data_IF_613148722826
#
_entry.id   IF_613148722826
#
_cell.length_a   1.000
_cell.length_b   1.000
_cell.length_c   1.000
_cell.angle_alpha   90.00
_cell.angle_beta   90.00
_cell.angle_gamma   90.00
#
_symmetry.space_group_name_H-M   'P 1'
#
loop_
_entity.id
_entity.type
_entity.pdbx_description
1 polymer ?
#
# COMPACT_ATOMS: atom_id res chain seq x y z
N UNK A 1 20.16 -12.52 43.21
CA UNK A 1 19.40 -13.98 42.61
C UNK A 1 19.63 -13.19 41.03
N UNK A 2 20.09 -13.36 40.09
CA UNK A 2 19.69 -12.94 38.96
C UNK A 2 18.52 -13.20 38.11
N UNK A 3 17.75 -11.89 38.12
CA UNK A 3 16.25 -11.90 36.99
C UNK A 3 16.38 -12.60 35.82
N UNK A 4 15.64 -13.57 35.24
CA UNK A 4 16.08 -13.92 34.11
C UNK A 4 15.42 -12.58 32.77
N UNK A 5 16.62 -12.65 32.17
CA UNK A 5 15.77 -11.89 30.61
C UNK A 5 14.59 -11.76 30.59
N UNK A 6 14.50 -12.35 30.43
CA UNK A 6 12.64 -12.78 29.58
C UNK A 6 11.56 -12.34 30.38
N UNK A 7 11.67 -12.56 32.39
CA UNK A 7 11.02 -12.30 33.33
C UNK A 7 11.38 -10.60 33.15
N UNK A 8 12.37 -10.09 33.12
CA UNK A 8 12.35 -8.74 32.94
C UNK A 8 11.79 -8.07 31.65
N UNK A 9 11.69 -8.70 30.51
CA UNK A 9 10.74 -7.79 29.51
C UNK A 9 9.30 -8.07 29.97
N UNK A 10 8.93 -9.02 30.57
CA UNK A 10 7.42 -9.41 30.48
C UNK A 10 6.88 -8.32 31.43
N UNK A 11 8.07 -7.99 32.78
CA UNK A 11 8.21 -6.92 33.51
C UNK A 11 7.57 -5.50 33.03
N UNK A 12 8.77 -5.32 31.96
CA UNK A 12 8.67 -4.22 31.74
C UNK A 12 7.30 -4.19 30.41
N UNK A 13 6.76 -5.26 29.94
CA UNK A 13 5.79 -5.04 29.32
C UNK A 13 4.68 -4.84 30.22
N UNK A 14 4.72 -5.15 31.19
CA UNK A 14 3.01 -4.94 32.18
C UNK A 14 3.31 -3.59 32.77
N UNK A 15 4.25 -3.26 33.13
CA UNK A 15 5.05 -1.70 33.15
C UNK A 15 4.07 -1.24 32.26
N UNK A 16 4.70 -1.39 30.90
CA UNK A 16 4.10 -0.28 29.75
C UNK A 16 2.63 -0.16 29.77
N UNK A 17 2.04 -1.31 29.80
CA UNK A 17 0.38 -1.95 29.82
C UNK A 17 -0.25 -1.27 30.48
N UNK A 18 0.52 -1.23 31.61
CA UNK A 18 -0.32 -0.35 32.77
C UNK A 18 -0.49 1.14 32.78
N UNK A 19 0.61 1.27 31.87
CA UNK A 19 0.70 3.20 31.54
C UNK A 19 -0.18 3.33 30.06
N UNK A 20 -1.13 2.32 30.17
CA UNK A 20 -1.36 2.72 28.20
C UNK A 20 -0.53 2.62 27.37
N UNK A 21 0.43 2.55 27.17
CA UNK A 21 1.68 2.61 26.42
C UNK A 21 1.71 0.92 25.32
N UNK A 22 1.91 1.24 24.24
CA UNK A 22 2.06 -0.20 23.42
C UNK A 22 3.73 -0.86 23.32
N UNK A 23 3.82 -2.10 23.89
CA UNK A 23 5.07 -2.73 24.12
C UNK A 23 5.84 -3.16 22.90
N UNK A 24 7.26 -2.45 23.16
CA UNK A 24 8.21 -2.12 22.50
C UNK A 24 8.52 -3.41 21.95
N UNK A 25 8.66 -4.46 22.81
CA UNK A 25 9.43 -5.71 22.29
C UNK A 25 8.25 -7.14 23.20
N UNK A 26 7.98 -7.77 22.21
CA UNK A 26 7.43 -8.83 22.54
C UNK A 26 7.33 -10.28 22.68
N UNK A 27 8.66 -11.07 23.51
CA UNK A 27 9.61 -12.26 22.94
C UNK A 27 8.49 -13.59 22.34
N UNK A 28 7.09 -13.31 22.65
CA UNK A 28 6.90 -14.39 22.10
C UNK A 28 5.19 -13.91 21.06
N UNK A 29 5.71 -13.06 20.38
CA UNK A 29 5.39 -12.22 19.08
C UNK A 29 5.60 -13.07 18.21
N UNK A 30 4.55 -13.69 17.58
CA UNK A 30 5.38 -14.64 16.09
C UNK A 30 5.86 -13.32 15.26
N UNK A 31 6.70 -13.45 14.46
CA UNK A 31 7.82 -12.29 13.88
C UNK A 31 7.16 -13.80 12.18
N UNK A 32 6.43 -12.57 11.31
CA UNK A 32 6.34 -12.90 9.99
C UNK A 32 5.35 -13.91 9.79
N UNK A 33 3.85 -13.39 9.86
CA UNK A 33 2.85 -14.28 9.80
C UNK A 33 2.53 -15.23 8.25
N UNK A 34 3.18 -13.78 7.41
CA UNK A 34 4.01 -14.15 5.73
C UNK A 34 5.14 -13.71 5.45
N UNK A 35 5.01 -14.13 4.40
CA UNK A 35 6.57 -13.85 3.31
C UNK A 35 6.15 -12.99 2.28
N UNK A 36 4.83 -12.35 2.37
CA UNK A 36 4.60 -11.10 1.00
C UNK A 36 5.02 -9.80 1.44
N UNK A 37 6.23 -9.16 0.99
CA UNK A 37 7.17 -8.30 1.15
C UNK A 37 7.52 -7.73 0.37
N UNK A 38 8.04 -6.56 0.34
CA UNK A 38 8.30 -5.72 -1.06
C UNK A 38 9.14 -4.58 -0.38
N UNK A 39 10.08 -4.23 -1.21
CA UNK A 39 10.55 -2.86 -0.74
C UNK A 39 9.69 -1.86 -0.46
N UNK A 40 10.37 -0.73 0.95
CA UNK A 40 9.92 -0.16 1.85
C UNK A 40 10.01 1.26 0.68
N UNK A 41 8.84 2.05 1.68
CA UNK A 41 8.57 3.77 0.30
C UNK A 41 9.01 3.95 1.57
N UNK A 42 9.61 5.42 1.83
CA UNK A 42 10.06 6.49 2.73
C UNK A 42 11.54 6.63 2.34
N UNK A 43 11.66 8.08 2.64
CA UNK A 43 13.08 8.42 2.96
C UNK A 43 13.64 8.15 4.34
N UNK A 44 15.02 8.66 4.45
CA UNK A 44 15.83 8.17 5.67
C UNK A 44 14.89 9.27 6.61
N UNK A 45 14.65 8.41 8.17
CA UNK A 45 14.03 9.02 8.83
C UNK A 45 12.53 9.65 9.25
N UNK A 46 11.86 9.65 7.81
CA UNK A 46 10.44 9.73 7.54
C UNK A 46 9.71 8.96 7.98
N UNK A 47 9.92 7.87 8.67
CA UNK A 47 9.16 6.23 8.82
C UNK A 47 8.81 5.87 7.09
N UNK A 48 8.40 4.63 7.28
CA UNK A 48 8.37 3.90 5.84
C UNK A 48 7.18 3.12 5.99
N UNK A 49 6.28 2.92 4.33
CA UNK A 49 5.63 2.06 4.08
C UNK A 49 5.42 1.11 3.16
N UNK A 50 5.58 -0.02 3.68
CA UNK A 50 5.78 -1.69 2.75
C UNK A 50 4.86 -1.85 1.52
N UNK A 51 5.13 -1.99 0.62
CA UNK A 51 4.59 -2.44 -0.42
C UNK A 51 5.05 -3.61 -1.07
N UNK A 52 3.44 -4.67 -0.84
CA UNK A 52 3.82 -6.00 -0.73
C UNK A 52 4.13 -6.55 -3.25
N UNK A 53 5.12 -7.20 -2.93
CA UNK A 53 5.08 -7.76 -4.37
C UNK A 53 3.84 -8.39 -5.08
N UNK A 54 3.01 -8.39 -3.98
CA UNK A 54 0.82 -8.54 -4.50
C UNK A 54 0.38 -7.57 -4.56
N UNK A 55 1.49 -6.25 -4.52
CA UNK A 55 0.38 -5.23 -4.49
C UNK A 55 -0.26 -4.41 -4.05
N UNK A 56 -0.44 -4.70 -2.91
CA UNK A 56 -0.99 -4.03 -1.51
C UNK A 56 -0.09 -3.42 -0.56
N UNK A 57 -0.53 -2.39 0.13
CA UNK A 57 0.03 -1.65 1.07
C UNK A 57 -0.31 -1.95 2.49
N UNK A 58 0.68 -2.28 2.95
CA UNK A 58 0.82 -3.13 4.94
C UNK A 58 2.78 -2.22 5.17
N UNK A 59 2.64 -3.23 6.48
CA UNK A 59 4.17 -2.43 7.47
C UNK A 59 4.51 -1.55 7.32
N UNK A 60 3.42 -0.17 7.59
CA UNK A 60 3.40 0.80 8.30
C UNK A 60 4.31 1.05 9.15
N UNK A 61 5.61 2.13 9.56
CA UNK A 61 6.36 2.28 10.29
C UNK A 61 6.41 3.98 10.37
N UNK A 62 5.32 4.63 10.35
CA UNK A 62 5.46 5.87 9.94
C UNK A 62 5.39 6.13 11.73
N UNK A 63 4.96 6.01 12.25
CA UNK A 63 5.42 6.29 13.83
C UNK A 63 6.40 5.64 14.92
N UNK A 64 7.53 5.77 15.80
CA UNK A 64 8.41 5.57 16.30
C UNK A 64 7.71 4.34 17.16
N UNK A 65 8.76 3.24 17.04
CA UNK A 65 7.90 2.25 17.68
C UNK A 65 6.39 1.36 17.57
N UNK A 66 6.24 2.20 16.74
CA UNK A 66 4.66 1.33 16.13
C UNK A 66 4.68 1.05 14.69
N UNK A 67 4.69 -0.54 14.69
CA UNK A 67 4.52 -1.56 13.13
C UNK A 67 3.45 -2.34 13.16
N UNK A 68 2.66 -1.32 12.42
CA UNK A 68 1.48 -1.79 11.61
C UNK A 68 1.67 -2.74 10.76
N UNK A 69 1.31 -4.34 11.05
CA UNK A 69 1.91 -5.39 9.84
C UNK A 69 0.49 -5.52 8.82
N UNK A 70 -0.60 -5.37 9.37
CA UNK A 70 -1.86 -5.47 8.52
C UNK A 70 -1.89 -4.52 7.03
N UNK A 71 -2.11 -5.17 6.17
CA UNK A 71 -2.77 -4.63 5.05
C UNK A 71 -3.73 -3.73 5.44
N UNK A 72 -3.55 -2.32 4.64
CA UNK A 72 -4.83 -1.11 4.30
C UNK A 72 -5.43 -1.41 2.90
N UNK A 73 -6.33 -2.22 2.90
CA UNK A 73 -7.02 -2.95 1.86
C UNK A 73 -7.36 -1.48 0.76
N UNK A 74 -8.01 -0.79 1.30
CA UNK A 74 -8.32 1.10 0.50
C UNK A 74 -7.48 1.39 -0.15
N UNK A 75 -5.68 0.95 0.18
CA UNK A 75 -4.66 1.85 -0.34
C UNK A 75 -4.41 0.76 -1.21
N UNK A 76 -4.84 1.41 -3.05
CA UNK A 76 -4.48 0.58 -4.15
C UNK A 76 -4.37 1.59 -5.27
N UNK A 77 -3.76 0.57 -5.99
CA UNK A 77 -4.05 0.92 -7.83
C UNK A 77 -5.00 0.15 -8.17
N UNK A 78 -5.61 0.86 -9.14
CA UNK A 78 -6.77 0.07 -10.01
C UNK A 78 -6.38 0.53 -11.62
N UNK A 79 -6.73 -0.48 -12.75
CA UNK A 79 -6.85 -0.38 -13.89
C UNK A 79 -8.02 -0.24 -14.41
N UNK A 80 -8.40 0.51 -14.78
CA UNK A 80 -9.87 0.44 -15.98
C UNK A 80 -9.50 0.47 -17.01
N UNK A 81 -9.86 -0.33 -18.22
CA UNK A 81 -10.00 -0.26 -20.00
C UNK A 81 -11.08 -0.25 -20.43
N UNK A 82 -11.52 0.34 -21.61
CA UNK A 82 -12.35 0.14 -22.50
C UNK A 82 -12.06 0.19 -23.84
N UNK A 83 -12.55 -0.48 -24.94
CA UNK A 83 -12.17 -0.61 -26.47
C UNK A 83 -13.57 -0.28 -27.38
N UNK A 84 -13.30 0.05 -28.48
CA UNK A 84 -14.39 0.40 -29.06
C UNK A 84 -14.96 -0.52 -29.49
N UNK A 85 -15.23 -1.59 -29.82
CA UNK A 85 -16.19 -2.71 -29.57
C UNK A 85 -17.16 -2.86 -28.65
N UNK A 86 -16.71 -2.16 -27.81
CA UNK A 86 -17.62 -2.43 -26.28
C UNK A 86 -17.48 -3.39 -25.02
N UNK A 87 -16.07 -3.80 -24.93
CA UNK A 87 -15.58 -4.83 -24.33
C UNK A 87 -14.70 -3.57 -23.49
N UNK A 88 -15.30 -3.90 -21.64
CA UNK A 88 -14.19 -3.32 -20.50
C UNK A 88 -14.04 -4.25 -19.66
N UNK A 89 -12.92 -4.11 -19.42
CA UNK A 89 -11.90 -3.97 -18.06
C UNK A 89 -11.86 -3.59 -16.70
N UNK A 90 -11.63 -4.02 -15.92
CA UNK A 90 -11.62 -3.73 -14.84
C UNK A 90 -10.46 -4.65 -13.82
N UNK A 91 -9.32 -4.22 -12.89
CA UNK A 91 -9.08 -5.34 -11.83
C UNK A 91 -8.34 -4.16 -10.75
N UNK A 92 -8.48 -4.58 -9.77
CA UNK A 92 -7.73 -3.47 -8.54
C UNK A 92 -6.16 -4.61 -9.22
N UNK A 93 -4.78 -3.68 -8.72
CA UNK A 93 -3.50 -4.37 -9.50
C UNK A 93 -3.04 -4.57 -8.30
N UNK A 94 -3.77 -5.50 -7.11
CA UNK A 94 -3.03 -6.29 -6.05
C UNK A 94 -4.01 -7.70 -5.97
N UNK A 95 -3.51 -8.34 -5.68
CA UNK A 95 -3.81 -10.00 -5.35
C UNK A 95 -3.81 -10.31 -3.53
N UNK A 96 -4.41 -9.23 -2.87
CA UNK A 96 -4.43 -10.45 -1.59
C UNK A 96 -5.02 -11.41 -1.67
N UNK A 97 -4.69 -12.06 -0.08
CA UNK A 97 -5.08 -13.15 -0.11
C UNK A 97 -6.58 -13.75 0.36
N UNK A 98 -7.24 -14.44 0.48
CA UNK A 98 -8.46 -14.88 1.07
C UNK A 98 -8.53 -14.16 2.28
N UNK A 99 -7.66 -14.75 3.29
CA UNK A 99 -7.58 -14.43 4.68
C UNK A 99 -7.67 -13.18 4.86
N UNK A 100 -7.01 -12.12 3.69
CA UNK A 100 -6.52 -11.06 3.88
C UNK A 100 -7.64 -10.26 3.49
N UNK A 101 -8.88 -10.62 2.63
CA UNK A 101 -10.24 -10.59 2.27
C UNK A 101 -11.20 -10.48 2.96
N UNK A 102 -10.97 -11.17 4.41
CA UNK A 102 -11.73 -11.77 5.06
C UNK A 102 -12.38 -10.49 6.20
N UNK A 103 -13.84 -10.61 6.33
CA UNK A 103 -14.69 -9.66 6.71
C UNK A 103 -14.45 -7.89 6.31
N UNK A 104 -13.84 -8.31 4.99
CA UNK A 104 -13.63 -6.88 3.85
C UNK A 104 -15.64 -7.04 3.83
N UNK A 105 -15.83 -5.58 4.06
CA UNK A 105 -17.58 -5.17 3.62
C UNK A 105 -17.71 -5.19 1.92
N UNK A 106 -19.00 -6.27 1.57
CA UNK A 106 -19.17 -6.43 0.19
C UNK A 106 -20.09 -4.61 -0.45
N UNK A 107 -20.61 -3.79 0.82
CA UNK A 107 -20.80 -2.46 0.29
C UNK A 107 -19.61 -1.81 0.81
N UNK A 108 -18.66 -1.88 1.18
CA UNK A 108 -17.19 -1.07 0.85
C UNK A 108 -16.59 -1.68 -0.03
N UNK A 109 -15.03 -1.82 -0.37
CA UNK A 109 -13.60 -2.32 -0.59
C UNK A 109 -14.23 -3.65 -1.59
N UNK A 110 -14.99 -4.77 -0.95
CA UNK A 110 -15.38 -5.85 -0.85
C UNK A 110 -16.17 -5.83 -2.75
N UNK A 111 -16.47 -5.02 -2.67
CA UNK A 111 -17.40 -4.61 -4.05
C UNK A 111 -16.78 -4.60 -5.18
N UNK A 112 -14.92 -4.21 -4.99
CA UNK A 112 -13.84 -3.57 -5.77
C UNK A 112 -13.28 -5.08 -6.60
N UNK A 113 -12.75 -5.28 -8.04
CA UNK A 113 -12.26 -6.33 -8.49
C UNK A 113 -11.09 -6.52 -8.24
N UNK A 114 -11.23 -7.67 -7.56
CA UNK A 114 -9.66 -8.02 -7.09
C UNK A 114 -9.46 -9.73 -7.70
N UNK A 115 -9.77 -9.46 -8.88
CA UNK A 115 -9.47 -10.81 -10.04
C UNK A 115 -8.12 -10.56 -10.52
N UNK A 116 -7.45 -9.79 -10.43
CA UNK A 116 -5.88 -10.06 -11.08
C UNK A 116 -5.72 -11.54 -11.11
N UNK A 117 -5.05 -11.97 -12.40
CA UNK A 117 -4.33 -12.92 -12.58
C UNK A 117 -2.67 -12.67 -11.88
N UNK A 118 -2.65 -12.94 -10.98
CA UNK A 118 -1.51 -13.64 -10.63
C UNK A 118 0.06 -13.88 -11.03
N UNK A 119 -0.39 -15.00 -12.13
CA UNK A 119 0.36 -15.70 -13.21
C UNK A 119 0.79 -14.54 -14.34
N UNK A 120 0.18 -14.09 -14.76
CA UNK A 120 0.02 -12.74 -15.70
C UNK A 120 1.24 -11.14 -14.73
N UNK A 121 1.79 -11.15 -13.69
CA UNK A 121 2.21 -10.43 -12.77
C UNK A 121 3.42 -10.60 -12.62
N UNK A 122 4.20 -9.56 -12.53
CA UNK A 122 6.23 -10.11 -11.98
C UNK A 122 6.51 -8.90 -11.36
N UNK A 123 7.05 -8.85 -9.94
CA UNK A 123 7.50 -7.34 -9.65
C UNK A 123 8.86 -8.02 -9.43
N UNK A 124 9.72 -7.11 -9.36
CA UNK A 124 11.09 -6.88 -9.12
C UNK A 124 11.89 -5.79 -8.53
N UNK A 125 12.91 -5.96 -7.52
CA UNK A 125 13.58 -4.73 -6.40
C UNK A 125 14.63 -4.96 -6.76
N UNK A 126 14.93 -3.56 -7.03
CA UNK A 126 16.76 -3.27 -6.82
C UNK A 126 16.72 -2.23 -5.91
N UNK A 127 16.71 -2.07 -4.89
CA UNK A 127 16.56 -0.77 -3.22
C UNK A 127 17.65 0.50 -4.38
N UNK A 128 17.19 1.55 -4.24
CA UNK A 128 15.42 1.99 -3.97
C UNK A 128 14.87 1.51 -4.36
N UNK A 129 14.68 0.98 -6.17
CA UNK A 129 13.93 1.07 -7.19
C UNK A 129 12.82 -0.19 -6.88
N UNK A 130 11.72 -0.69 -7.29
CA UNK A 130 10.91 -1.89 -7.60
C UNK A 130 9.94 -1.48 -8.72
N UNK A 131 9.38 -2.33 -9.49
CA UNK A 131 8.62 -2.20 -10.22
C UNK A 131 8.09 -3.51 -10.21
N UNK A 132 6.56 -3.64 -10.78
CA UNK A 132 5.57 -4.42 -11.13
C UNK A 132 5.52 -4.42 -12.77
N UNK A 133 5.32 -5.72 -13.15
CA UNK A 133 4.63 -5.74 -14.78
C UNK A 133 3.85 -6.43 -13.84
N UNK A 134 2.23 -6.07 -15.13
CA UNK A 134 0.88 -6.42 -15.27
C UNK A 134 0.86 -6.84 -17.02
N UNK A 135 0.84 -8.28 -17.39
CA UNK A 135 1.34 -8.14 -18.58
C UNK A 135 0.11 -8.97 -19.05
N UNK A 136 -1.15 -8.26 -19.51
CA UNK A 136 -2.29 -8.63 -20.13
C UNK A 136 -3.21 -8.44 -18.84
N UNK A 137 -2.89 -7.68 -18.32
CA UNK A 137 -4.20 -7.42 -16.82
C UNK A 137 -4.18 -5.98 -16.91
N UNK A 138 -5.31 -5.10 -16.98
CA UNK A 138 -6.74 -6.07 -17.10
C UNK A 138 -7.74 -6.68 -18.83
N UNK A 139 -6.82 -5.69 -19.31
CA UNK A 139 -6.88 -6.45 -21.08
C UNK A 139 -5.76 -7.11 -21.25
N UNK A 140 -6.11 -7.79 -21.88
CA UNK A 140 -5.43 -9.15 -22.76
C UNK A 140 -4.19 -8.53 -23.62
N UNK A 141 -4.36 -7.24 -24.23
CA UNK A 141 -3.85 -6.95 -25.16
C UNK A 141 -2.77 -5.26 -24.79
N UNK A 142 -3.43 -4.93 -23.60
CA UNK A 142 -2.63 -3.88 -22.33
C UNK A 142 -1.63 -4.26 -21.48
N UNK A 143 -0.08 -3.79 -21.79
CA UNK A 143 0.84 -4.16 -20.62
C UNK A 143 0.60 -2.63 -19.56
N UNK A 144 0.71 -2.76 -18.95
CA UNK A 144 1.25 -2.10 -17.00
C UNK A 144 2.39 -2.19 -16.57
N UNK A 145 2.94 -1.24 -16.66
CA UNK A 145 4.28 -1.18 -15.85
C UNK A 145 4.19 -0.07 -14.48
N UNK A 146 4.39 -0.57 -13.32
CA UNK A 146 4.03 0.53 -12.53
C UNK A 146 5.82 0.33 -11.35
N UNK A 147 6.48 1.40 -11.75
CA UNK A 147 7.94 1.50 -11.36
C UNK A 147 7.44 2.87 -9.74
N UNK A 148 8.07 2.19 -8.83
CA UNK A 148 7.80 2.99 -7.07
C UNK A 148 9.37 3.21 -7.35
N UNK A 149 9.48 4.35 -6.32
CA UNK A 149 11.20 4.96 -6.50
C UNK A 149 10.57 5.76 -5.06
N UNK A 150 11.22 5.73 -3.63
CA UNK A 150 11.49 6.71 -2.89
C UNK A 150 12.99 7.31 -3.43
N UNK A 151 13.33 8.54 -2.70
CA UNK A 151 14.61 9.12 -2.74
C UNK A 151 15.64 8.91 -1.48
N UNK A 152 16.61 8.22 -2.07
CA UNK A 152 17.85 7.41 -1.44
C UNK A 152 18.65 7.51 -2.11
N UNK A 153 19.35 8.71 -1.60
CA UNK A 153 20.53 9.36 -2.95
C UNK A 153 22.01 9.40 -1.82
N UNK A 154 22.83 8.34 -2.16
CA UNK A 154 24.23 8.76 -1.31
C UNK A 154 24.72 10.24 -1.45
N UNK A 155 25.22 10.83 -0.26
CA UNK A 155 25.94 11.63 -0.18
C UNK A 155 24.55 13.09 -0.22
N UNK A 156 23.30 12.87 0.22
CA UNK A 156 22.22 13.51 -0.06
C UNK A 156 21.67 13.30 1.12
N UNK A 157 21.34 14.43 2.01
CA UNK A 157 20.36 14.16 3.18
C UNK A 157 19.30 14.79 3.51
N UNK A 158 19.27 15.50 2.15
CA UNK A 158 17.85 16.54 2.23
C UNK A 158 16.52 15.63 1.23
N UNK A 159 17.03 15.71 0.29
CA UNK A 159 15.91 14.61 -0.27
C UNK A 159 15.89 13.40 0.14
N UNK A 160 16.44 12.46 0.57
CA UNK A 160 17.11 11.30 1.07
C UNK A 160 16.11 11.13 2.39
N UNK A 161 15.87 12.18 2.49
CA UNK A 161 14.72 12.42 4.34
C UNK A 161 13.21 12.69 3.44
N UNK A 162 12.80 12.74 2.61
CA UNK A 162 11.69 12.96 2.61
C UNK A 162 10.74 11.79 2.73
N UNK A 163 9.37 12.47 3.03
CA UNK A 163 8.39 11.21 3.53
C UNK A 163 7.81 11.35 2.28
N UNK A 164 8.76 10.51 0.96
CA UNK A 164 7.92 10.83 -0.76
C UNK A 164 8.19 9.06 -1.12
N UNK A 165 7.00 9.04 -2.16
CA UNK A 165 7.44 8.01 -2.70
C UNK A 165 6.88 8.67 -4.17
N UNK A 166 7.33 7.85 -5.61
CA UNK A 166 6.91 7.91 -6.77
C UNK A 166 6.32 6.77 -7.05
N UNK A 167 5.27 6.95 -8.55
CA UNK A 167 4.92 5.55 -8.81
C UNK A 167 4.64 6.44 -10.35
N UNK A 168 5.46 5.82 -10.89
CA UNK A 168 5.20 5.93 -12.88
C UNK A 168 4.73 5.26 -12.99
N UNK A 169 4.06 5.24 -13.88
CA UNK A 169 3.33 4.20 -14.55
C UNK A 169 3.31 4.44 -16.56
N UNK A 170 3.40 3.17 -17.06
CA UNK A 170 4.34 2.97 -18.42
C UNK A 170 2.82 1.87 -18.97
N UNK A 171 1.96 2.30 -19.73
CA UNK A 171 0.95 1.85 -20.66
C UNK A 171 1.14 1.34 -21.57
N UNK A 172 1.41 -0.07 -22.29
CA UNK A 172 1.90 -0.57 -23.42
C UNK A 172 0.10 -0.99 -24.07
N UNK A 173 0.25 -0.86 -25.79
CA UNK A 173 -0.97 -1.32 -25.71
C UNK A 173 -0.54 -2.12 -27.17
N UNK A 174 -0.27 -3.32 -27.30
CA UNK A 174 -0.22 -4.22 -28.61
C UNK A 174 -1.43 -4.72 -29.25
N UNK A 175 -2.71 -4.31 -29.28
CA UNK A 175 -3.41 -4.83 -29.90
C UNK A 175 -3.47 -3.60 -30.94
N UNK A 176 -4.77 -4.00 -32.16
CA UNK A 176 -5.03 -3.19 -33.17
C UNK A 176 -5.73 -2.04 -33.02
N UNK A 177 -6.49 -2.27 -32.12
CA UNK A 177 -7.53 -1.09 -31.37
C UNK A 177 -7.13 -0.27 -30.55
N UNK A 178 -7.27 1.13 -31.00
CA UNK A 178 -7.18 2.35 -29.26
C UNK A 178 -8.13 1.73 -28.32
N UNK A 179 -7.14 2.05 -27.20
CA UNK A 179 -7.79 1.73 -25.78
C UNK A 179 -7.90 2.73 -25.26
N UNK A 180 -9.18 3.08 -24.19
CA UNK A 180 -9.30 3.97 -22.87
C UNK A 180 -8.55 3.56 -21.73
N UNK A 181 -7.60 4.06 -20.97
CA UNK A 181 -7.51 3.32 -20.19
C UNK A 181 -6.96 4.56 -19.23
N UNK A 182 -7.41 4.10 -17.39
CA UNK A 182 -7.92 4.88 -16.63
C UNK A 182 -6.90 4.28 -15.66
N UNK A 183 -5.83 4.71 -14.94
CA UNK A 183 -5.35 4.55 -13.24
C UNK A 183 -6.17 5.03 -12.24
N UNK A 184 -6.15 4.43 -11.22
CA UNK A 184 -7.08 5.01 -10.52
C UNK A 184 -6.25 4.89 -8.89
N UNK A 185 -5.39 5.57 -8.06
CA UNK A 185 -4.63 5.41 -7.02
C UNK A 185 -5.89 5.99 -5.49
N UNK A 186 -6.15 4.39 -4.75
CA UNK A 186 -7.23 5.08 -3.65
C UNK A 186 -6.43 4.99 -2.64
N UNK A 187 -6.49 6.16 -1.40
CA UNK A 187 -5.38 6.39 0.06
C UNK A 187 -6.46 6.85 0.72
N UNK A 188 -6.50 5.52 2.25
CA UNK A 188 -7.72 5.67 3.35
C UNK A 188 -7.12 7.05 4.19
N UNK A 189 -7.88 7.83 4.58
CA UNK A 189 -7.50 8.92 5.27
C UNK A 189 -7.37 8.15 6.72
N UNK A 190 -6.06 8.01 7.50
CA UNK A 190 -6.21 7.50 8.79
C UNK A 190 -5.63 8.28 9.85
N UNK A 191 -5.73 10.10 9.94
CA UNK A 191 -5.58 11.04 10.43
C UNK A 191 -6.60 11.25 12.10
N UNK A 192 -5.97 11.35 12.73
CA UNK A 192 -7.27 11.88 13.72
C UNK A 192 -7.86 10.87 14.40
N UNK A 193 -7.49 9.93 14.21
CA UNK A 193 -8.76 8.18 14.52
C UNK A 193 -7.49 6.92 15.32
N UNK A 194 -7.85 6.12 15.81
CA UNK A 194 -6.96 4.59 15.78
C UNK A 194 -6.74 4.04 14.59
N UNK A 195 -7.73 4.02 13.67
CA UNK A 195 -7.60 3.84 12.54
C UNK A 195 -8.36 4.68 11.52
N UNK A 196 -8.25 4.09 10.39
CA UNK A 196 -9.15 4.70 9.12
C UNK A 196 -10.75 5.41 9.15
N UNK A 197 -11.34 4.69 10.26
CA UNK A 197 -12.79 4.56 10.31
C UNK A 197 -12.88 4.88 11.46
N UNK A 198 -12.15 5.61 12.43
CA UNK A 198 -12.11 6.22 13.61
C UNK A 198 -12.00 7.95 13.15
N UNK A 199 -11.77 8.63 12.50
CA UNK A 199 -11.34 9.77 12.28
C UNK A 199 -12.53 11.01 12.05
N UNK A 200 -13.55 10.24 12.39
CA UNK A 200 -14.82 10.92 11.39
C UNK A 200 -14.11 12.13 9.86
N UNK A 201 -13.87 11.40 9.37
CA UNK A 201 -13.42 12.22 8.06
C UNK A 201 -14.47 12.46 7.26
N UNK A 202 -14.81 13.40 6.62
CA UNK A 202 -15.53 14.39 5.60
C UNK A 202 -14.44 14.75 4.94
N UNK A 203 -15.44 13.84 3.38
CA UNK A 203 -14.65 14.20 2.15
C UNK A 203 -15.36 15.44 1.38
N UNK A 204 -15.38 16.66 0.54
CA UNK A 204 -15.92 17.50 0.09
C UNK A 204 -14.72 17.34 -0.95
N UNK A 205 -16.19 17.70 -2.63
CA UNK A 205 -15.58 18.08 -3.50
C UNK A 205 -14.98 19.73 -3.77
N UNK A 206 -13.69 19.86 -4.28
CA UNK A 206 -13.12 21.12 -4.85
C UNK A 206 -13.14 21.11 -5.71
N UNK A 207 -13.43 22.05 -6.94
CA UNK A 207 -13.58 22.20 -7.97
C UNK A 207 -11.93 23.30 -8.05
N UNK A 208 -11.11 22.97 -8.51
CA UNK A 208 -9.66 23.70 -9.18
C UNK A 208 -9.45 24.09 -10.44
N UNK A 209 -8.98 25.18 -10.40
CA UNK A 209 -8.82 25.51 -12.13
C UNK A 209 -7.76 24.59 -12.66
N UNK A 210 -7.92 24.89 -14.52
CA UNK A 210 -7.30 24.06 -15.46
C UNK A 210 -6.88 22.81 -15.26
N UNK A 211 -8.55 22.31 -15.02
CA UNK A 211 -8.92 20.70 -15.00
C UNK A 211 -8.23 19.82 -14.15
N UNK A 212 -8.05 20.53 -13.00
CA UNK A 212 -7.58 19.72 -12.01
C UNK A 212 -9.23 19.62 -10.87
N UNK A 213 -9.47 18.27 -10.70
CA UNK A 213 -10.83 17.77 -9.76
C UNK A 213 -9.72 17.43 -8.56
N UNK A 214 -10.24 18.06 -7.17
CA UNK A 214 -9.90 17.83 -5.83
C UNK A 214 -10.72 17.50 -4.91
N UNK A 215 -10.39 16.89 -4.03
CA UNK A 215 -11.53 16.67 -2.73
C UNK A 215 -10.81 17.59 -1.54
N UNK A 216 -11.14 17.81 -0.71
CA UNK A 216 -10.69 18.21 0.37
C UNK A 216 -11.77 17.25 1.54
N UNK A 217 -10.16 16.83 1.81
CA UNK A 217 -10.38 16.28 3.40
C UNK A 217 -10.60 16.82 4.31
N UNK A 218 -11.39 16.78 5.03
CA UNK A 218 -11.64 17.26 6.60
C UNK A 218 -12.08 15.87 7.95
#
# INVERSE_FOLDING_TARGET
MKIPMILKGLMINADQRGKGRDILYDPFRKWMDNCYRGLPLGGLGSGSIGRSYRGYFQHFQIFPALYEEKPILANQFSAFGSRPNGKSYSTVLSAPTADALKGVDKAAIGSWDWKLKEKNCTYHALFPRSWTVYDGEPDPEIKITCRQISPIIPHNYKESSFPVAVFTFTVQNSGSTPADVTLLFTWANSVGGRSELTGNHTNSKMMERDGVHGVLLR
#
